data_IF_724586383728
#
_entry.id   IF_724586383728
#
_cell.length_a   1.000
_cell.length_b   1.000
_cell.length_c   1.000
_cell.angle_alpha   90.00
_cell.angle_beta   90.00
_cell.angle_gamma   90.00
#
_symmetry.space_group_name_H-M   'P 1'
#
loop_
_entity.id
_entity.type
_entity.pdbx_description
1 polymer ?
#
# COMPACT_ATOMS: atom_id res chain seq x y z
N UNK A 1 -25.63 2.27 11.03
CA UNK A 1 -24.42 1.80 11.48
C UNK A 1 -23.10 2.50 10.73
N UNK A 2 -22.30 3.03 11.53
CA UNK A 2 -21.63 3.74 11.32
C UNK A 2 -20.30 3.18 10.17
N UNK A 3 -20.03 2.66 8.75
CA UNK A 3 -19.28 2.19 8.18
C UNK A 3 -17.78 2.52 8.65
N UNK A 4 -17.36 0.98 8.87
CA UNK A 4 -15.79 1.29 8.82
C UNK A 4 -14.87 1.36 7.51
N UNK A 5 -13.85 1.71 7.31
CA UNK A 5 -13.06 2.32 6.17
C UNK A 5 -11.35 1.13 6.46
N UNK A 6 -11.05 0.71 5.23
CA UNK A 6 -9.76 -0.04 5.68
C UNK A 6 -9.36 1.37 4.43
N UNK A 7 -8.44 1.59 4.99
CA UNK A 7 -6.89 2.37 3.98
C UNK A 7 -5.59 1.89 3.47
N UNK A 8 -6.16 1.40 2.38
CA UNK A 8 -5.04 0.52 1.46
C UNK A 8 -4.17 1.88 1.12
N UNK A 9 -2.78 1.95 1.33
CA UNK A 9 -1.68 2.81 1.32
C UNK A 9 -0.69 1.79 0.23
N UNK A 10 -0.94 2.10 -1.42
CA UNK A 10 -0.39 1.21 -2.51
C UNK A 10 0.81 2.15 -3.23
N UNK A 11 1.39 1.16 -3.86
CA UNK A 11 2.62 1.99 -5.24
C UNK A 11 3.43 0.94 -4.89
N UNK A 12 4.40 1.47 -5.99
CA UNK A 12 5.77 0.77 -5.89
C UNK A 12 6.39 1.20 -4.96
N UNK A 13 7.79 0.30 -4.61
CA UNK A 13 8.91 0.74 -3.37
C UNK A 13 9.07 1.91 -3.56
N UNK A 14 9.44 2.38 -2.70
CA UNK A 14 10.08 4.09 -2.60
C UNK A 14 9.14 5.39 -2.81
N UNK A 15 7.76 4.96 -2.76
CA UNK A 15 6.91 6.03 -2.97
C UNK A 15 6.62 7.10 -1.10
N UNK A 16 6.78 6.07 -0.16
CA UNK A 16 7.03 6.67 0.92
C UNK A 16 5.26 5.70 1.62
N UNK A 17 5.03 4.48 1.08
CA UNK A 17 3.76 3.94 1.92
C UNK A 17 3.90 3.66 3.47
N UNK A 18 5.04 3.42 3.88
CA UNK A 18 5.12 3.22 5.05
C UNK A 18 4.91 4.46 6.19
N UNK A 19 5.88 5.76 5.82
CA UNK A 19 5.95 6.95 6.15
C UNK A 19 4.34 7.40 6.35
N UNK A 20 3.73 7.49 4.91
CA UNK A 20 2.21 7.91 5.05
C UNK A 20 1.77 7.31 5.88
N UNK A 21 1.82 6.30 5.78
CA UNK A 21 0.64 5.12 6.44
C UNK A 21 0.71 5.45 7.99
N UNK A 22 1.56 5.58 8.57
CA UNK A 22 1.73 5.86 9.99
C UNK A 22 1.49 7.25 10.33
N UNK A 23 1.89 7.90 9.57
CA UNK A 23 1.33 9.80 9.74
C UNK A 23 0.01 9.60 9.56
N UNK A 24 -1.00 8.84 8.60
CA UNK A 24 -2.24 8.92 8.61
C UNK A 24 -2.84 8.27 9.73
N UNK A 25 -2.24 6.85 10.01
CA UNK A 25 -2.56 6.29 11.34
C UNK A 25 -2.96 7.29 13.01
N UNK A 26 -1.36 7.72 12.96
CA UNK A 26 -1.58 8.73 14.09
C UNK A 26 -2.15 9.82 14.02
N UNK A 27 -2.54 10.32 12.83
CA UNK A 27 -3.31 11.53 12.75
C UNK A 27 -4.86 11.53 12.67
N UNK A 28 -5.62 10.29 12.73
CA UNK A 28 -6.99 9.96 12.49
C UNK A 28 -7.49 9.18 13.78
N UNK A 29 -6.35 8.44 14.38
CA UNK A 29 -6.44 7.51 15.55
C UNK A 29 -6.25 6.43 14.97
N UNK A 30 -6.21 5.73 13.93
CA UNK A 30 -6.18 4.55 13.84
C UNK A 30 -4.87 3.31 13.77
N UNK A 31 -5.60 2.28 13.82
CA UNK A 31 -4.06 1.15 13.49
C UNK A 31 -3.83 1.14 12.65
N UNK A 32 -2.28 1.00 12.93
CA UNK A 32 -1.32 0.31 11.45
C UNK A 32 -0.67 -0.74 11.36
N UNK A 33 -1.21 -1.51 9.81
CA UNK A 33 -1.07 -2.75 9.65
C UNK A 33 0.21 -2.66 8.42
N UNK A 34 1.84 -2.80 8.77
CA UNK A 34 2.36 -2.72 7.79
C UNK A 34 2.55 -3.94 6.92
N UNK A 35 2.17 -3.67 5.48
CA UNK A 35 1.71 -5.37 5.23
C UNK A 35 3.34 -6.35 4.48
N UNK A 36 3.83 -5.54 4.61
CA UNK A 36 5.00 -6.55 4.25
C UNK A 36 6.03 -7.08 5.54
N UNK A 37 5.04 -6.68 6.61
CA UNK A 37 5.35 -7.57 8.03
C UNK A 37 4.30 -9.23 7.82
N UNK A 38 3.48 -9.35 6.92
CA UNK A 38 3.04 -10.72 6.81
C UNK A 38 3.29 -11.07 5.55
N UNK A 39 4.66 -10.68 4.86
CA UNK A 39 4.85 -12.07 3.96
C UNK A 39 5.37 -13.48 4.92
N UNK A 40 5.62 -14.59 4.23
CA UNK A 40 5.68 -16.05 4.85
C UNK A 40 7.62 -15.72 4.45
N UNK A 41 8.18 -16.20 5.72
CA UNK A 41 9.72 -16.51 5.42
C UNK A 41 10.18 -17.30 4.33
N UNK A 42 9.98 -17.65 3.41
CA UNK A 42 10.11 -17.88 2.30
C UNK A 42 10.29 -16.76 0.99
N UNK A 43 9.06 -15.94 1.52
CA UNK A 43 9.01 -14.32 0.55
C UNK A 43 9.58 -13.45 1.03
N UNK A 44 10.33 -12.94 2.24
CA UNK A 44 11.16 -12.55 3.03
C UNK A 44 12.61 -12.71 2.19
N UNK A 45 12.78 -14.08 2.74
CA UNK A 45 14.42 -14.45 1.80
C UNK A 45 14.74 -14.07 0.05
N UNK A 46 13.15 -14.82 0.06
CA UNK A 46 13.59 -13.98 -2.26
C UNK A 46 13.79 -12.72 -2.03
N UNK A 47 13.10 -12.04 -0.90
CA UNK A 47 13.44 -10.17 -1.39
C UNK A 47 14.27 -10.24 -0.62
N UNK A 48 15.25 -10.35 0.17
CA UNK A 48 16.62 -10.12 0.86
C UNK A 48 17.71 -10.56 -0.51
N UNK A 49 16.98 -11.89 -0.90
CA UNK A 49 18.25 -12.39 -2.03
C UNK A 49 18.23 -11.58 -3.21
N UNK A 50 17.14 -10.59 -3.70
CA UNK A 50 17.13 -9.83 -4.74
C UNK A 50 16.17 -10.74 -5.65
N UNK A 51 15.98 -11.83 -5.38
CA UNK A 51 14.87 -12.46 -6.13
C UNK A 51 13.11 -11.77 -5.98
N UNK A 52 12.50 -11.44 -7.17
CA UNK A 52 11.22 -10.91 -7.70
C UNK A 52 10.32 -11.76 -7.24
N UNK A 53 9.54 -11.52 -6.28
CA UNK A 53 7.80 -12.38 -6.14
C UNK A 53 7.31 -12.34 -7.27
N UNK A 54 6.57 -14.07 -7.76
CA UNK A 54 5.85 -13.90 -8.60
C UNK A 54 4.19 -14.26 -8.11
N UNK A 55 3.23 -14.23 -8.58
CA UNK A 55 2.23 -14.15 -8.43
C UNK A 55 1.47 -15.24 -7.43
N UNK A 56 2.47 -16.39 -7.51
CA UNK A 56 2.21 -17.51 -6.91
C UNK A 56 2.82 -17.54 -5.37
N UNK A 57 3.55 -16.59 -5.17
CA UNK A 57 4.09 -16.40 -4.01
C UNK A 57 3.29 -15.04 -3.43
N UNK A 58 2.46 -14.33 -3.71
CA UNK A 58 1.38 -13.21 -3.35
C UNK A 58 0.73 -13.65 -3.06
N UNK A 59 -0.48 -14.62 -3.39
CA UNK A 59 -1.40 -15.11 -2.84
C UNK A 59 -2.06 -15.19 -1.58
N UNK A 60 -1.24 -16.04 -0.51
CA UNK A 60 -1.52 -16.24 0.61
C UNK A 60 -1.24 -14.68 1.68
N UNK A 61 -0.39 -14.00 1.02
CA UNK A 61 0.15 -12.85 1.80
C UNK A 61 -1.29 -12.14 1.38
N UNK A 62 -2.00 -11.86 0.56
CA UNK A 62 -3.00 -11.29 -0.26
C UNK A 62 -4.17 -11.93 0.87
N UNK A 63 -4.30 -12.77 0.75
CA UNK A 63 -5.39 -12.95 1.52
C UNK A 63 -5.27 -13.24 3.60
N UNK A 64 -4.00 -13.03 3.40
CA UNK A 64 -3.69 -12.64 5.36
C UNK A 64 -4.00 -11.43 5.01
N UNK A 65 -4.28 -10.31 4.39
CA UNK A 65 -4.38 -8.78 4.45
C UNK A 65 -5.78 -8.44 4.07
N UNK A 66 -6.83 -9.38 4.03
CA UNK A 66 -7.92 -9.09 3.67
C UNK A 66 -8.77 -9.42 4.74
N UNK A 67 -7.83 -11.05 5.54
CA UNK A 67 -8.38 -11.49 6.64
C UNK A 67 -8.22 -9.88 8.26
N UNK A 68 -6.93 -9.69 7.53
CA UNK A 68 -6.51 -8.72 8.82
C UNK A 68 -7.55 -7.88 8.50
N UNK A 69 -7.87 -7.08 7.69
CA UNK A 69 -9.12 -6.04 7.29
C UNK A 69 -10.11 -6.35 7.59
N UNK A 70 -10.38 -7.62 7.32
CA UNK A 70 -11.84 -8.27 8.31
C UNK A 70 -12.15 -7.76 9.52
N UNK A 71 -10.91 -8.22 10.27
CA UNK A 71 -11.06 -8.48 11.34
C UNK A 71 -10.95 -6.80 12.31
N UNK A 72 -10.30 -5.80 11.74
CA UNK A 72 -10.71 -4.78 11.73
C UNK A 72 -11.94 -4.28 11.55
N UNK A 73 -12.46 -4.48 10.34
CA UNK A 73 -14.19 -4.28 10.52
C UNK A 73 -14.90 -4.46 11.58
N UNK A 74 -15.04 -6.34 11.50
CA UNK A 74 -15.59 -6.55 12.89
C UNK A 74 -15.58 -6.25 14.03
N UNK A 75 -14.08 -5.63 14.13
CA UNK A 75 -14.02 -5.12 15.39
C UNK A 75 -13.94 -3.47 15.78
N UNK A 76 -15.07 -3.01 14.91
CA UNK A 76 -16.02 -1.51 15.12
C UNK A 76 -14.47 -0.79 14.57
N UNK A 77 -13.20 -0.51 13.83
CA UNK A 77 -12.34 0.08 13.75
C UNK A 77 -11.94 0.38 12.34
N UNK A 78 -11.37 1.51 12.37
CA UNK A 78 -11.33 2.17 10.81
C UNK A 78 -9.47 1.45 10.62
N UNK A 79 -9.15 1.25 9.67
CA UNK A 79 -7.66 0.98 9.65
C UNK A 79 -6.80 1.37 8.34
N UNK A 80 -5.72 1.66 8.40
CA UNK A 80 -4.59 2.19 7.66
C UNK A 80 -3.58 0.46 7.56
N UNK A 81 -3.69 0.33 6.32
CA UNK A 81 -3.11 -0.90 5.41
C UNK A 81 -1.76 -0.44 4.34
N UNK A 82 -0.88 -0.75 4.87
CA UNK A 82 0.54 -0.61 3.15
C UNK A 82 0.66 -1.72 2.68
N UNK A 83 0.46 -2.11 2.00
CA UNK A 83 0.75 -2.67 0.69
C UNK A 83 0.96 -2.51 -0.88
N UNK A 84 2.16 -2.87 -1.61
CA UNK A 84 1.79 -2.79 -2.92
C UNK A 84 0.95 -2.68 -3.89
N UNK A 85 0.26 -3.85 -3.68
CA UNK A 85 -1.11 -3.82 -3.98
C UNK A 85 -1.14 -3.47 -6.05
N UNK A 86 -0.07 -4.25 -6.74
CA UNK A 86 0.29 -3.89 -7.95
C UNK A 86 -0.46 -4.10 -9.22
N UNK A 87 -0.98 -5.10 -9.09
CA UNK A 87 -1.81 -5.64 -9.93
C UNK A 87 -3.47 -5.45 -9.70
N UNK A 88 -4.11 -5.45 -10.25
CA UNK A 88 -5.86 -5.44 -10.72
C UNK A 88 -6.35 -6.45 -9.70
N UNK A 89 -5.96 -7.82 -10.17
CA UNK A 89 -6.02 -8.82 -9.44
C UNK A 89 -5.76 -9.30 -8.14
N UNK A 90 -4.59 -8.74 -7.45
CA UNK A 90 -4.27 -8.43 -6.12
C UNK A 90 -5.15 -7.31 -5.24
N UNK A 91 -5.56 -6.76 -5.39
CA UNK A 91 -6.74 -5.44 -5.01
C UNK A 91 -8.02 -6.28 -5.06
N UNK A 92 -8.47 -7.41 -5.92
CA UNK A 92 -9.73 -8.28 -5.98
C UNK A 92 -9.82 -8.56 -4.83
N UNK A 93 -8.46 -9.23 -4.13
CA UNK A 93 -8.14 -10.69 -3.55
C UNK A 93 -8.27 -9.38 -1.90
N UNK A 94 -7.40 -8.17 -1.66
CA UNK A 94 -7.68 -7.53 -1.44
C UNK A 94 -9.14 -7.15 -0.25
N UNK A 95 -9.63 -7.02 -1.66
CA UNK A 95 -11.07 -6.18 -1.36
C UNK A 95 -12.40 -7.43 -1.15
N UNK A 96 -11.65 -8.95 -1.15
CA UNK A 96 -13.33 -9.50 -1.12
C UNK A 96 -13.22 -9.54 0.07
N UNK A 97 -15.14 -9.81 -0.27
CA UNK A 97 -16.26 -9.43 0.79
C UNK A 97 -16.45 -7.88 1.36
N UNK A 98 -15.45 -7.44 1.04
CA UNK A 98 -15.37 -5.89 2.03
C UNK A 98 -14.86 -4.56 1.11
N UNK A 99 -15.25 -5.15 0.01
CA UNK A 99 -15.36 -4.10 -1.04
C UNK A 99 -15.73 -2.49 -0.85
N UNK A 100 -17.11 -2.22 -0.49
CA UNK A 100 -17.54 -1.14 0.13
C UNK A 100 -16.52 -0.28 1.36
N UNK A 101 -15.95 -1.20 1.90
CA UNK A 101 -15.31 -0.71 3.35
C UNK A 101 -14.08 -0.19 2.54
N UNK A 102 -13.42 -0.60 1.92
CA UNK A 102 -11.93 -0.65 1.26
C UNK A 102 -11.72 0.76 0.22
N UNK A 103 -10.72 1.40 0.59
CA UNK A 103 -10.35 2.81 -0.01
C UNK A 103 -9.12 2.66 -0.76
N UNK A 104 -8.48 2.81 -2.08
CA UNK A 104 -6.99 2.57 -2.13
C UNK A 104 -6.26 4.16 -2.28
N UNK A 105 -5.35 4.46 -1.49
CA UNK A 105 -4.69 5.63 -1.65
C UNK A 105 -3.39 5.38 -2.22
N UNK A 106 -3.44 5.36 -3.76
CA UNK A 106 -2.05 4.74 -4.58
C UNK A 106 -1.12 5.95 -4.87
N UNK A 107 0.12 5.64 -4.27
CA UNK A 107 1.47 6.63 -4.62
C UNK A 107 1.89 6.68 -5.49
N UNK A 108 2.00 7.20 -6.76
CA UNK A 108 3.14 7.39 -7.96
C UNK A 108 3.86 8.29 -8.44
N UNK A 109 4.80 7.53 -9.10
CA UNK A 109 5.67 8.70 -9.81
C UNK A 109 6.61 7.55 -10.66
N UNK A 110 6.84 8.29 -12.08
CA UNK A 110 7.68 7.70 -12.54
C UNK A 110 9.00 6.80 -12.05
N UNK A 111 9.26 5.76 -13.11
CA UNK A 111 10.35 5.12 -12.50
C UNK A 111 12.14 5.62 -12.14
N UNK A 112 11.97 6.36 -13.39
CA UNK A 112 13.32 7.12 -12.71
C UNK A 112 13.37 8.06 -11.85
N UNK A 113 12.32 8.34 -11.20
CA UNK A 113 12.54 9.23 -10.17
C UNK A 113 12.56 8.13 -9.21
N UNK A 114 11.67 7.28 -9.25
CA UNK A 114 11.82 6.42 -7.82
C UNK A 114 13.35 5.55 -7.62
N UNK A 115 13.30 5.18 -9.02
CA UNK A 115 15.16 4.69 -8.81
C UNK A 115 16.35 5.54 -8.25
N UNK A 116 16.04 7.06 -8.91
CA UNK A 116 16.87 8.16 -8.18
C UNK A 116 16.80 8.30 -6.80
N UNK A 117 15.19 8.11 -6.19
CA UNK A 117 15.47 8.20 -4.64
C UNK A 117 16.05 7.09 -4.15
N UNK A 118 15.78 5.71 -4.72
CA UNK A 118 16.18 4.67 -3.98
C UNK A 118 17.56 4.51 -3.93
N UNK A 119 18.34 4.82 -4.91
CA UNK A 119 19.70 5.23 -5.04
C UNK A 119 20.07 5.79 -3.66
N UNK A 120 19.82 6.70 -3.18
CA UNK A 120 20.54 7.75 -2.12
C UNK A 120 19.93 7.21 -0.98
N UNK A 121 19.56 5.86 -0.42
CA UNK A 121 19.62 5.49 0.31
C UNK A 121 20.90 4.20 0.52
N UNK A 122 21.57 4.01 1.73
CA UNK A 122 22.71 3.99 2.14
C UNK A 122 22.86 2.24 1.66
N UNK A 123 21.45 1.47 1.81
CA UNK A 123 21.18 0.07 2.01
C UNK A 123 21.03 -0.68 0.98
N UNK A 124 20.80 0.13 -0.11
CA UNK A 124 19.78 -0.37 -1.12
C UNK A 124 20.93 -1.24 -2.06
N UNK A 125 21.23 -2.50 -1.61
CA UNK A 125 21.64 -3.21 -2.86
C UNK A 125 20.46 -4.45 -3.71
N UNK A 126 20.38 -3.68 -4.34
CA UNK A 126 19.59 -4.75 -5.31
C UNK A 126 18.46 -3.85 -5.71
N UNK A 127 18.12 -2.62 -5.32
CA UNK A 127 16.97 -1.83 -5.58
C UNK A 127 16.54 -1.42 -6.73
N UNK A 128 17.33 -1.52 -7.78
CA UNK A 128 16.87 -1.19 -9.42
C UNK A 128 16.03 -2.21 -9.90
N UNK A 129 16.46 -3.55 -9.86
CA UNK A 129 15.87 -4.78 -10.00
C UNK A 129 14.62 -4.78 -9.57
N UNK A 130 14.60 -5.10 -8.51
CA UNK A 130 12.98 -5.08 -7.57
C UNK A 130 12.26 -3.74 -8.22
N UNK A 131 12.50 -2.86 -8.31
CA UNK A 131 12.11 -1.78 -8.75
C UNK A 131 11.51 -1.78 -10.32
N UNK A 132 11.86 -2.39 -11.13
CA UNK A 132 11.95 -2.64 -12.44
C UNK A 132 10.91 -4.22 -12.30
N UNK A 133 10.98 -5.14 -11.66
CA UNK A 133 10.15 -6.06 -11.71
C UNK A 133 9.08 -5.49 -11.04
N UNK A 134 8.66 -4.77 -10.16
CA UNK A 134 7.41 -3.93 -9.71
C UNK A 134 6.93 -3.32 -10.45
N UNK A 135 7.41 -2.33 -11.60
CA UNK A 135 7.11 -1.96 -12.74
C UNK A 135 6.55 -2.78 -14.02
N UNK A 136 7.09 -3.65 -13.80
CA UNK A 136 6.54 -4.58 -15.01
C UNK A 136 5.60 -4.86 -14.38
N UNK A 137 5.09 -5.45 -13.68
CA UNK A 137 3.98 -6.26 -12.66
C UNK A 137 2.86 -4.53 -12.68
N UNK A 138 3.48 -3.56 -12.35
CA UNK A 138 1.85 -2.66 -12.16
C UNK A 138 1.05 -2.30 -13.19
N UNK A 139 -0.09 -2.34 -12.66
CA UNK A 139 -0.98 -2.28 -13.44
C UNK A 139 -2.14 -0.90 -12.26
N UNK A 140 -1.80 0.31 -12.53
CA UNK A 140 -2.04 1.21 -12.25
C UNK A 140 -3.47 1.52 -12.14
N UNK A 141 -4.46 1.53 -10.98
CA UNK A 141 -5.45 2.19 -10.91
C UNK A 141 -6.72 3.04 -11.42
N UNK A 142 -7.20 2.94 -12.28
CA UNK A 142 -8.04 3.95 -12.59
C UNK A 142 -8.65 5.43 -11.37
N UNK A 143 -8.80 6.67 -11.41
CA UNK A 143 -9.08 7.61 -10.65
C UNK A 143 -10.46 7.18 -10.37
N UNK A 144 -11.25 6.02 -10.69
CA UNK A 144 -12.74 6.25 -10.45
C UNK A 144 -12.31 4.82 -9.34
N UNK A 145 -11.28 4.28 -8.91
CA UNK A 145 -11.09 2.88 -8.22
C UNK A 145 -9.66 3.39 -7.50
N UNK A 146 -9.13 4.17 -7.22
CA UNK A 146 -7.94 4.72 -6.02
C UNK A 146 -8.08 6.39 -6.18
N UNK A 147 -7.45 7.12 -5.08
CA UNK A 147 -7.39 8.21 -4.90
C UNK A 147 -5.64 7.98 -5.39
N UNK A 148 -5.11 8.53 -6.55
CA UNK A 148 -3.52 8.62 -6.84
C UNK A 148 -3.26 10.29 -6.65
N UNK A 149 -1.84 10.06 -5.64
CA UNK A 149 -1.18 10.99 -5.27
C UNK A 149 0.03 10.86 -6.14
N UNK A 150 0.75 12.07 -6.72
CA UNK A 150 2.14 12.03 -7.57
C UNK A 150 2.99 12.44 -6.24
N UNK A 151 3.84 11.41 -5.85
CA UNK A 151 4.69 11.66 -4.50
C UNK A 151 5.93 12.68 -5.29
N UNK A 152 5.98 13.16 -6.26
CA UNK A 152 7.52 13.95 -7.04
C UNK A 152 7.08 15.21 -5.77
N UNK A 153 5.66 15.44 -5.26
CA UNK A 153 5.51 16.66 -4.47
C UNK A 153 5.82 15.99 -2.72
N UNK A 154 6.36 17.65 -2.52
CA UNK A 154 6.55 17.21 -0.70
C UNK A 154 5.47 16.34 -0.11
N UNK A 155 6.42 15.87 1.02
CA UNK A 155 5.53 15.01 1.52
C UNK A 155 4.93 15.99 2.18
N UNK A 156 4.77 17.13 2.73
CA UNK A 156 3.77 17.86 3.25
C UNK A 156 2.43 18.22 2.27
N UNK A 157 2.56 17.94 1.61
CA UNK A 157 1.57 18.09 -0.20
C UNK A 157 0.85 16.55 -0.22
N UNK A 158 2.09 15.83 -0.52
CA UNK A 158 0.91 14.45 -0.42
C UNK A 158 0.28 13.56 0.97
N UNK A 159 0.49 14.36 2.32
CA UNK A 159 0.16 13.98 3.54
C UNK A 159 -1.17 14.61 3.43
N UNK A 160 -0.89 16.24 2.91
CA UNK A 160 -2.19 16.85 3.16
C UNK A 160 -3.44 16.27 2.01
N UNK A 161 -3.39 16.27 0.67
CA UNK A 161 -4.08 15.80 -0.04
C UNK A 161 -4.67 14.31 0.79
N UNK A 162 -3.67 13.19 1.23
CA UNK A 162 -4.30 12.36 1.48
C UNK A 162 -5.37 12.32 3.00
N UNK A 163 -4.31 13.02 3.72
CA UNK A 163 -5.82 13.55 4.71
C UNK A 163 -7.41 14.21 4.20
N UNK A 164 -7.26 15.10 3.70
CA UNK A 164 -8.31 15.56 2.96
C UNK A 164 -9.56 15.01 2.29
N UNK A 165 -8.76 13.67 1.80
CA UNK A 165 -9.56 12.42 1.16
C UNK A 165 -10.41 11.72 2.31
N UNK A 166 -9.57 11.43 3.12
CA UNK A 166 -10.08 10.44 4.30
C UNK A 166 -11.04 11.50 5.45
N UNK A 167 -10.58 12.48 5.46
CA UNK A 167 -11.59 13.35 6.43
C UNK A 167 -13.02 13.42 6.47
N UNK A 168 -13.30 13.03 5.02
CA UNK A 168 -14.97 13.24 4.87
C UNK A 168 -15.68 11.88 5.19
N UNK A 169 -14.68 10.66 4.55
CA UNK A 169 -15.43 9.41 4.97
C UNK A 169 -15.40 8.62 6.27
N UNK A 170 -14.44 9.65 7.10
CA UNK A 170 -14.76 8.96 8.85
C UNK A 170 -15.09 9.97 9.99
N UNK A 171 -15.90 11.37 9.33
CA UNK A 171 -16.63 11.97 9.74
C UNK A 171 -18.20 11.64 9.49
N UNK A 172 -18.49 10.85 9.17
CA UNK A 172 -19.66 10.09 9.29
C UNK A 172 -20.23 8.83 10.19
#
# INVERSE_FOLDING_TARGET
MTHRHVFFVSGVSGTGKSTLSQHLAERFDMPFEEGDRYHSEANVEKMSSGIPLQDADRWEWLITLNMIAKQHIHADRNVVISCSALRSAYRDVLTKDIAPHCHFIYLHASQSVLSARLKQREHFFNGDAMLESQFAALELPSKDNAFIIDVTQTFECVSQQAEDFIRPLISN
#
